data_IF_951497815278
#
_entry.id   IF_951497815278
#
_cell.length_a   1.000
_cell.length_b   1.000
_cell.length_c   1.000
_cell.angle_alpha   90.00
_cell.angle_beta   90.00
_cell.angle_gamma   90.00
#
_symmetry.space_group_name_H-M   'P 1'
#
loop_
_entity.id
_entity.type
_entity.pdbx_description
1 polymer ?
#
# COMPACT_ATOMS: atom_id res chain seq x y z
N UNK A 1 -0.32 -9.01 -0.79
CA UNK A 1 -0.01 -8.60 0.54
C UNK A 1 -0.69 -9.58 1.76
N UNK A 2 -0.66 -9.76 3.40
CA UNK A 2 -1.34 -10.33 3.57
C UNK A 2 -2.98 -10.05 3.91
N UNK A 3 -3.58 -10.95 3.66
CA UNK A 3 -5.17 -11.14 3.94
C UNK A 3 -5.73 -11.47 5.12
N UNK A 4 -6.99 -10.60 5.58
CA UNK A 4 -7.47 -9.96 6.24
C UNK A 4 -7.78 -11.20 7.20
N UNK A 5 -7.87 -12.47 6.52
CA UNK A 5 -8.34 -13.76 7.19
C UNK A 5 -7.13 -14.75 7.90
N UNK A 6 -5.57 -13.39 8.02
CA UNK A 6 -4.72 -14.38 9.03
C UNK A 6 -5.24 -13.76 10.42
N UNK A 7 -4.84 -15.08 10.92
CA UNK A 7 -5.32 -15.26 12.85
C UNK A 7 -4.13 -14.72 13.42
N UNK A 8 -3.87 -13.34 13.22
CA UNK A 8 -3.09 -12.54 14.68
C UNK A 8 -3.47 -12.09 14.88
N UNK A 9 -2.69 -11.07 16.00
CA UNK A 9 -3.07 -10.07 15.94
C UNK A 9 -2.81 -8.26 15.53
N UNK A 10 -3.42 -7.05 15.65
CA UNK A 10 -3.26 -6.30 15.17
C UNK A 10 -1.72 -5.83 15.20
N UNK A 11 -1.02 -5.92 16.03
CA UNK A 11 0.61 -5.96 16.30
C UNK A 11 1.21 -6.62 15.43
N UNK A 12 1.04 -8.09 15.22
CA UNK A 12 1.61 -8.92 14.98
C UNK A 12 1.34 -8.62 13.51
N UNK A 13 -0.44 -7.80 12.95
CA UNK A 13 -0.22 -7.86 11.24
C UNK A 13 0.59 -6.73 11.06
N UNK A 14 0.48 -6.07 11.70
CA UNK A 14 1.01 -4.55 11.43
C UNK A 14 2.57 -4.61 11.46
N UNK A 15 3.38 -5.44 11.89
CA UNK A 15 4.73 -6.02 12.08
C UNK A 15 5.03 -6.56 10.75
N UNK A 16 3.99 -7.57 10.33
CA UNK A 16 3.97 -8.26 8.85
C UNK A 16 4.04 -7.36 7.88
N UNK A 17 3.52 -6.46 7.56
CA UNK A 17 2.91 -5.50 6.86
C UNK A 17 4.45 -4.52 6.60
N UNK A 18 4.84 -4.25 7.87
CA UNK A 18 6.13 -3.74 8.08
C UNK A 18 7.85 -4.02 7.43
N UNK A 19 7.31 -5.37 7.86
CA UNK A 19 8.59 -6.29 7.41
C UNK A 19 8.39 -6.64 6.00
N UNK A 20 7.42 -6.84 5.28
CA UNK A 20 7.16 -6.93 3.71
C UNK A 20 7.92 -5.88 2.91
N UNK A 21 7.75 -4.62 3.61
CA UNK A 21 8.66 -3.14 2.89
C UNK A 21 9.72 -3.06 3.52
N UNK A 22 10.31 -3.57 4.24
CA UNK A 22 11.94 -3.60 5.18
C UNK A 22 11.84 -2.52 5.64
N UNK A 23 10.12 -1.77 6.70
CA UNK A 23 10.53 -1.04 7.50
C UNK A 23 10.81 -1.60 8.48
N UNK A 24 11.97 -1.11 9.38
CA UNK A 24 12.83 -1.84 10.79
C UNK A 24 11.43 -0.94 11.66
N UNK A 25 11.00 -2.18 12.93
CA UNK A 25 9.98 -1.18 14.15
C UNK A 25 10.85 -1.77 15.12
N UNK A 26 12.01 -0.15 15.12
CA UNK A 26 12.75 0.16 16.17
C UNK A 26 12.07 0.44 17.80
N UNK A 27 11.80 1.66 17.92
CA UNK A 27 11.38 2.17 19.52
C UNK A 27 9.80 2.41 19.14
N UNK A 28 9.14 2.15 18.27
CA UNK A 28 7.66 2.82 18.25
C UNK A 28 7.13 2.34 17.00
N UNK A 29 6.09 1.49 17.03
CA UNK A 29 5.10 1.22 16.07
C UNK A 29 4.65 2.54 15.28
N UNK A 30 4.28 2.96 15.66
CA UNK A 30 3.51 4.47 15.43
C UNK A 30 4.52 5.22 14.48
N UNK A 31 5.55 5.42 14.97
CA UNK A 31 6.94 5.98 13.70
C UNK A 31 7.50 4.79 12.47
N UNK A 32 7.28 3.68 12.86
CA UNK A 32 7.47 2.96 10.95
C UNK A 32 6.15 2.96 10.06
N UNK A 33 4.96 3.10 11.21
CA UNK A 33 3.36 3.19 10.09
C UNK A 33 3.96 4.55 9.45
N UNK A 34 4.50 6.14 10.38
CA UNK A 34 4.07 7.49 9.93
C UNK A 34 5.02 6.75 8.41
N UNK A 35 5.89 6.19 8.25
CA UNK A 35 6.98 5.89 7.24
C UNK A 35 6.17 4.82 5.66
N UNK A 36 5.41 4.00 6.39
CA UNK A 36 4.45 2.94 6.19
C UNK A 36 3.28 4.01 4.77
N UNK A 37 3.12 4.65 5.74
CA UNK A 37 1.74 5.52 4.75
C UNK A 37 2.24 6.71 3.78
N UNK A 38 3.22 7.49 4.24
CA UNK A 38 4.14 8.26 3.94
C UNK A 38 4.53 8.03 2.42
N UNK A 39 5.28 6.42 2.08
CA UNK A 39 5.34 5.64 1.19
C UNK A 39 4.43 5.40 -0.21
N UNK A 40 3.16 4.96 0.93
CA UNK A 40 1.59 4.62 0.27
C UNK A 40 1.19 6.25 -0.43
N UNK A 41 1.53 7.04 0.55
CA UNK A 41 0.80 8.74 -0.08
C UNK A 41 1.94 8.92 -1.68
N UNK A 42 3.36 8.70 -1.29
CA UNK A 42 4.08 8.93 -2.62
C UNK A 42 3.88 7.83 -3.84
N UNK A 43 3.67 6.78 -3.62
CA UNK A 43 3.19 5.90 -4.37
C UNK A 43 1.79 6.11 -5.16
N UNK A 44 0.59 6.70 -4.05
CA UNK A 44 -0.87 7.53 -4.69
C UNK A 44 -0.58 8.63 -5.32
N UNK A 45 0.45 9.76 -4.69
CA UNK A 45 0.92 11.02 -5.83
C UNK A 45 1.61 10.83 -7.12
N UNK A 46 2.15 9.59 -6.91
CA UNK A 46 3.54 9.29 -8.71
C UNK A 46 2.39 9.38 -10.08
N UNK A 47 2.80 10.16 -10.78
CA UNK A 47 1.82 10.30 -11.93
C UNK A 47 2.03 9.12 -12.66
N UNK A 48 2.95 8.08 -12.57
CA UNK A 48 3.62 6.93 -13.11
C UNK A 48 2.22 6.08 -12.74
N UNK A 49 1.62 6.12 -11.80
CA UNK A 49 0.61 5.27 -11.14
C UNK A 49 -1.07 5.77 -11.65
N UNK A 50 -1.30 7.21 -11.64
CA UNK A 50 -2.46 8.19 -11.74
C UNK A 50 -2.35 7.87 -13.73
N UNK A 51 -1.07 7.67 -14.15
CA UNK A 51 -1.53 7.36 -15.85
C UNK A 51 -2.01 5.62 -16.27
N UNK A 52 -1.53 5.12 -15.31
CA UNK A 52 -2.04 3.59 -15.54
C UNK A 52 -3.56 3.06 -15.01
N UNK A 53 -3.83 4.30 -13.84
CA UNK A 53 -5.32 4.20 -13.55
C UNK A 53 -6.38 4.54 -14.67
N UNK A 54 -6.15 5.97 -15.28
CA UNK A 54 -6.85 6.75 -16.81
C UNK A 54 -6.27 5.38 -17.97
N UNK A 55 -5.73 5.22 -18.24
CA UNK A 55 -5.22 4.50 -19.05
C UNK A 55 -6.73 3.12 -19.35
N UNK A 56 -6.47 2.36 -18.29
CA UNK A 56 -7.42 1.02 -18.26
C UNK A 56 -8.84 1.91 -18.12
N UNK A 57 -9.28 3.02 -17.53
CA UNK A 57 -10.38 3.62 -17.96
C UNK A 57 -10.87 3.71 -19.42
N UNK A 58 -9.74 4.77 -20.35
CA UNK A 58 -10.31 5.10 -21.57
C UNK A 58 -10.25 3.59 -22.24
N UNK A 59 -9.45 2.23 -22.39
CA UNK A 59 -9.52 1.32 -22.85
C UNK A 59 -10.92 0.53 -22.15
N UNK A 60 -11.60 0.38 -21.75
CA UNK A 60 -12.70 0.19 -21.12
C UNK A 60 -13.82 0.76 -21.81
N UNK A 61 -14.27 2.17 -22.02
CA UNK A 61 -15.08 2.97 -22.62
C UNK A 61 -15.05 2.71 -24.29
N UNK A 62 -13.89 2.70 -24.78
CA UNK A 62 -13.50 2.08 -26.24
C UNK A 62 -14.28 0.82 -26.67
N UNK A 63 -13.93 0.15 -25.74
CA UNK A 63 -14.60 -0.97 -26.06
C UNK A 63 -16.14 -1.46 -25.77
N UNK A 64 -16.71 -1.04 -25.18
CA UNK A 64 -18.16 -0.40 -24.70
C UNK A 64 -18.96 0.48 -25.90
N UNK A 65 -18.25 0.98 -27.08
CA UNK A 65 -18.61 1.52 -28.55
C UNK A 65 -18.90 0.56 -29.49
#
# INVERSE_FOLDING_TARGET
LPTAELDVDLEEYTDICLGLLDIPVSKSRIQSLHCFFSLYREFKSSQHFKNLATEKRDNIDRMEL
#
